data_IF_356349123432
#
_entry.id   IF_356349123432
#
_cell.length_a   1.000
_cell.length_b   1.000
_cell.length_c   1.000
_cell.angle_alpha   90.00
_cell.angle_beta   90.00
_cell.angle_gamma   90.00
#
_symmetry.space_group_name_H-M   'P 1'
#
loop_
_entity.id
_entity.type
_entity.pdbx_description
1 polymer ?
#
# COMPACT_ATOMS: atom_id res chain seq x y z
N UNK A 1 -31.93 -3.32 -10.04
CA UNK A 1 -30.80 -4.07 -9.43
C UNK A 1 -29.64 -3.42 -8.88
N UNK A 2 -29.26 -3.66 -8.32
CA UNK A 2 -27.81 -2.94 -7.89
C UNK A 2 -26.65 -3.11 -8.12
N UNK A 3 -25.48 -2.60 -8.80
CA UNK A 3 -24.15 -2.95 -8.96
C UNK A 3 -23.39 -1.89 -7.82
N UNK A 4 -22.76 -2.53 -6.78
CA UNK A 4 -22.03 -1.41 -6.11
C UNK A 4 -20.36 -1.83 -6.18
N UNK A 5 -19.58 -0.75 -6.31
CA UNK A 5 -18.16 -1.22 -6.55
C UNK A 5 -17.38 -0.51 -5.56
N UNK A 6 -17.25 -1.10 -4.43
CA UNK A 6 -16.60 -0.11 -3.20
C UNK A 6 -14.62 -0.58 -3.04
N UNK A 7 -13.93 0.41 -3.24
CA UNK A 7 -12.57 0.10 -2.97
C UNK A 7 -12.17 1.24 -1.75
N UNK A 8 -11.74 0.49 -0.99
CA UNK A 8 -10.85 0.66 0.24
C UNK A 8 -9.48 1.99 -0.25
N UNK A 9 -9.23 3.16 1.18
CA UNK A 9 -8.40 3.71 0.83
C UNK A 9 -6.93 2.62 0.82
N UNK A 10 -5.83 3.43 0.29
CA UNK A 10 -4.45 2.51 0.31
C UNK A 10 -4.05 3.37 1.96
N UNK A 11 -2.76 2.53 2.47
CA UNK A 11 -2.24 2.85 3.96
C UNK A 11 -1.15 4.11 3.28
N UNK A 12 -0.61 4.56 4.62
CA UNK A 12 0.02 5.63 4.43
C UNK A 12 1.37 4.75 4.41
N UNK A 13 2.75 5.20 3.90
CA UNK A 13 3.95 4.79 3.89
C UNK A 13 4.57 5.23 5.13
N UNK A 14 5.47 4.82 5.62
CA UNK A 14 6.35 5.31 6.78
C UNK A 14 7.48 6.26 6.52
N UNK A 15 8.36 6.97 7.60
CA UNK A 15 9.49 7.31 7.25
C UNK A 15 10.74 6.40 7.53
N UNK A 16 12.15 7.49 6.74
CA UNK A 16 13.28 6.71 6.70
C UNK A 16 13.53 7.50 8.23
N UNK A 17 15.10 6.57 8.52
CA UNK A 17 15.81 6.54 9.47
C UNK A 17 16.43 7.63 9.13
N UNK A 18 16.75 8.23 10.49
CA UNK A 18 18.86 9.35 10.01
C UNK A 18 19.62 8.23 10.26
N UNK A 19 20.78 8.33 8.98
CA UNK A 19 21.48 7.38 8.98
C UNK A 19 21.16 5.72 9.15
N UNK A 20 20.81 6.02 8.52
CA UNK A 20 19.71 4.08 8.74
C UNK A 20 19.04 3.95 7.00
N UNK A 21 18.25 2.95 7.50
CA UNK A 21 17.24 2.00 5.93
C UNK A 21 16.02 3.42 5.90
N UNK A 22 15.78 3.09 5.05
CA UNK A 22 14.33 3.96 4.48
C UNK A 22 12.88 3.20 4.95
N UNK A 23 12.08 4.11 5.03
CA UNK A 23 10.74 3.33 5.79
C UNK A 23 9.81 2.64 4.49
N UNK A 24 9.48 1.23 5.33
CA UNK A 24 8.17 0.73 4.70
C UNK A 24 7.24 1.70 3.77
N UNK A 25 6.42 0.79 2.80
CA UNK A 25 5.36 1.66 2.00
C UNK A 25 3.99 1.25 2.64
N UNK A 26 3.20 1.80 2.66
CA UNK A 26 1.65 1.39 3.07
C UNK A 26 0.94 0.24 1.78
N UNK A 27 -0.04 -0.57 1.99
CA UNK A 27 -0.78 -1.67 1.16
C UNK A 27 -1.33 -0.87 0.84
N UNK A 28 -1.65 -1.55 -0.59
CA UNK A 28 -3.25 -0.70 -1.24
C UNK A 28 -3.90 -0.92 -0.28
N UNK A 29 -5.48 -0.57 -1.26
CA UNK A 29 -6.82 -0.29 -0.57
C UNK A 29 -7.23 -1.76 -1.34
N UNK A 30 -8.44 -2.36 -0.48
CA UNK A 30 -9.04 -3.95 -1.32
C UNK A 30 -10.32 -3.15 -1.88
N UNK A 31 -10.51 -3.98 -2.71
CA UNK A 31 -12.35 -3.90 -3.90
C UNK A 31 -12.61 -5.12 -3.29
N UNK A 32 -14.26 -4.34 -3.74
CA UNK A 32 -15.56 -5.21 -3.70
C UNK A 32 -16.80 -5.17 -4.21
N UNK A 33 -16.94 -5.85 -5.35
CA UNK A 33 -17.94 -5.35 -6.27
C UNK A 33 -18.82 -6.74 -5.97
N UNK A 34 -20.17 -5.92 -5.35
CA UNK A 34 -21.47 -6.87 -5.48
C UNK A 34 -23.11 -6.46 -5.86
N UNK A 35 -23.35 -7.49 -6.71
CA UNK A 35 -24.90 -7.43 -7.04
C UNK A 35 -25.90 -7.19 -6.08
N UNK A 36 -26.77 -6.36 -5.60
CA UNK A 36 -27.66 -6.29 -4.82
C UNK A 36 -29.07 -6.05 -5.64
N UNK A 37 -30.12 -7.36 -4.97
CA UNK A 37 -31.63 -6.77 -6.17
C UNK A 37 -31.83 -5.38 -4.75
N UNK A 38 -32.95 -5.36 -5.73
CA UNK A 38 -33.25 -3.89 -4.90
C UNK A 38 -34.57 -4.23 -3.78
N UNK A 39 -34.95 -5.29 -3.93
CA UNK A 39 -35.62 -6.00 -2.67
C UNK A 39 -34.61 -6.27 -1.23
N UNK A 40 -33.97 -6.19 -1.01
CA UNK A 40 -33.03 -6.13 0.05
C UNK A 40 -32.22 -4.50 0.37
N UNK A 41 -32.84 -3.80 -0.09
CA UNK A 41 -33.01 -2.05 0.20
C UNK A 41 -33.99 -2.06 0.57
N UNK A 42 -34.58 -2.04 1.73
CA UNK A 42 -35.81 -1.39 2.23
C UNK A 42 -35.54 -0.23 3.18
N UNK A 43 -34.59 0.56 3.61
CA UNK A 43 -34.55 2.10 3.75
C UNK A 43 -33.20 2.55 3.02
N UNK A 44 -33.22 3.78 3.16
CA UNK A 44 -32.20 4.26 2.92
C UNK A 44 -30.57 3.80 3.41
N UNK A 45 -29.40 3.97 2.55
CA UNK A 45 -28.18 3.01 2.55
C UNK A 45 -27.29 4.51 2.93
N UNK A 46 -26.07 4.23 3.88
CA UNK A 46 -25.32 5.28 4.40
C UNK A 46 -24.45 4.75 3.23
N UNK A 47 -23.53 5.20 2.70
CA UNK A 47 -22.61 5.57 2.26
C UNK A 47 -21.34 5.81 2.52
N UNK A 48 -20.27 5.07 2.89
CA UNK A 48 -18.88 5.63 3.23
C UNK A 48 -17.63 5.71 2.02
N UNK A 49 -17.18 6.91 1.68
CA UNK A 49 -15.75 6.88 0.83
C UNK A 49 -14.82 7.09 1.99
N UNK A 50 -14.14 5.79 1.86
CA UNK A 50 -12.63 5.55 2.78
C UNK A 50 -11.07 6.86 2.61
N UNK A 51 -10.94 7.52 3.82
CA UNK A 51 -10.02 8.17 3.09
C UNK A 51 -8.71 7.56 2.86
N UNK A 52 -7.35 7.85 2.48
CA UNK A 52 -6.33 7.48 2.44
C UNK A 52 -5.63 7.59 3.91
N UNK A 53 -4.64 6.35 3.97
CA UNK A 53 -3.85 6.18 5.31
C UNK A 53 -2.64 7.56 5.48
N UNK A 54 -2.43 8.68 6.09
CA UNK A 54 -1.73 9.26 5.58
C UNK A 54 -0.25 9.00 5.89
N UNK A 55 0.72 9.42 5.47
CA UNK A 55 2.15 9.02 5.50
C UNK A 55 2.75 9.77 6.36
N UNK A 56 4.18 8.92 7.00
CA UNK A 56 4.61 10.25 8.32
C UNK A 56 6.18 9.84 8.37
N UNK A 57 6.81 10.45 9.52
CA UNK A 57 8.11 10.38 9.80
C UNK A 57 8.44 9.46 10.36
N UNK A 58 7.16 8.48 11.17
CA UNK A 58 7.37 7.16 11.85
C UNK A 58 6.57 6.01 10.88
N UNK A 59 5.20 5.91 11.66
CA UNK A 59 4.47 5.27 10.70
C UNK A 59 3.35 5.70 10.37
N UNK A 60 3.06 5.02 8.92
CA UNK A 60 2.04 5.52 8.42
C UNK A 60 0.97 4.87 8.78
N UNK A 61 -0.41 5.70 8.78
CA UNK A 61 -1.80 5.04 9.28
C UNK A 61 -2.30 4.27 7.85
N UNK A 62 -2.96 3.22 9.15
CA UNK A 62 -4.03 2.57 7.99
C UNK A 62 -4.88 3.16 7.06
N UNK A 63 -5.52 3.26 5.69
CA UNK A 63 -6.52 3.68 5.14
C UNK A 63 -7.62 3.02 5.40
N UNK A 64 -8.87 4.03 5.38
CA UNK A 64 -10.42 3.53 5.91
C UNK A 64 -10.53 2.71 4.94
N UNK A 65 -12.03 2.20 5.38
CA UNK A 65 -13.11 1.63 4.82
C UNK A 65 -14.12 2.13 3.70
N UNK A 66 -14.53 1.69 2.63
CA UNK A 66 -15.40 2.10 1.91
C UNK A 66 -16.43 1.08 2.09
N UNK A 67 -17.91 1.60 2.23
CA UNK A 67 -18.84 0.74 2.49
C UNK A 67 -20.50 1.79 1.89
N UNK A 68 -21.59 0.39 1.37
CA UNK A 68 -22.68 0.36 1.09
C UNK A 68 -23.35 -0.18 1.82
N UNK A 69 -23.46 0.78 3.62
CA UNK A 69 -24.04 0.22 4.30
C UNK A 69 -23.28 -1.34 5.14
N UNK A 70 -24.27 -1.77 5.42
CA UNK A 70 -23.74 -3.25 5.75
C UNK A 70 -23.46 -4.13 4.97
N UNK A 71 -24.05 -4.08 3.78
CA UNK A 71 -23.92 -5.02 2.26
C UNK A 71 -22.65 -5.18 1.47
N UNK A 72 -22.09 -3.58 1.42
CA UNK A 72 -20.94 -4.25 0.72
C UNK A 72 -19.96 -3.06 1.30
N UNK A 73 -18.38 -3.70 1.82
CA UNK A 73 -17.34 -3.40 2.50
C UNK A 73 -15.83 -3.71 1.59
N UNK A 74 -15.11 -2.43 1.28
CA UNK A 74 -13.67 -2.68 0.81
C UNK A 74 -12.74 -1.82 1.89
N UNK A 75 -12.00 -2.88 2.36
CA UNK A 75 -11.29 -2.68 3.57
C UNK A 75 -9.68 -1.62 2.72
N UNK A 76 -9.45 -0.97 4.23
CA UNK A 76 -8.18 -0.42 3.88
C UNK A 76 -7.17 -1.20 4.03
N UNK A 77 -5.99 -0.86 3.17
CA UNK A 77 -4.73 -1.03 3.40
C UNK A 77 -4.05 -0.47 4.70
N UNK A 78 -3.32 -1.43 5.26
CA UNK A 78 -2.45 -1.38 6.56
C UNK A 78 -1.21 -0.47 5.95
N UNK A 79 -0.64 0.18 7.28
CA UNK A 79 0.31 1.69 7.10
C UNK A 79 2.13 0.87 6.97
N UNK A 80 3.02 1.74 6.36
CA UNK A 80 3.96 1.71 6.21
C UNK A 80 4.91 1.73 7.95
N UNK A 81 6.37 0.77 8.12
CA UNK A 81 6.41 1.32 9.24
C UNK A 81 7.73 1.38 9.20
N UNK A 82 8.62 2.56 10.02
CA UNK A 82 9.78 2.88 10.46
C UNK A 82 10.13 2.81 11.70
N UNK A 83 11.17 1.69 11.87
CA UNK A 83 11.40 1.69 13.69
C UNK A 83 12.93 0.80 13.49
N UNK A 84 13.69 1.68 14.54
CA UNK A 84 15.36 1.09 15.50
C UNK A 84 15.24 -0.81 15.20
N UNK A 85 14.75 -1.47 14.38
CA UNK A 85 13.94 -2.81 13.95
C UNK A 85 13.22 -3.32 13.60
N UNK A 86 12.60 -2.90 13.02
CA UNK A 86 11.58 -2.98 11.59
C UNK A 86 11.12 -2.40 10.52
N UNK A 87 11.64 -2.79 9.80
CA UNK A 87 11.46 -2.11 8.33
C UNK A 87 10.26 -2.83 7.31
N UNK A 88 8.90 -2.78 8.02
CA UNK A 88 7.98 -3.34 7.26
C UNK A 88 6.69 -2.56 7.01
N UNK A 89 6.63 -3.32 5.39
CA UNK A 89 5.48 -3.14 4.74
C UNK A 89 4.64 -3.16 5.41
N UNK A 90 3.21 -2.56 4.65
CA UNK A 90 1.73 -2.79 5.50
C UNK A 90 1.25 -3.77 4.31
N UNK A 91 0.41 -4.29 4.72
CA UNK A 91 -0.13 -5.38 3.95
C UNK A 91 -1.51 -4.99 3.34
N UNK A 92 -2.04 -5.53 2.23
CA UNK A 92 -2.96 -5.04 1.55
C UNK A 92 -3.93 -5.39 1.80
N UNK A 93 -5.20 -4.58 1.54
CA UNK A 93 -6.58 -4.52 1.89
C UNK A 93 -7.25 -5.73 1.54
N UNK A 94 -8.86 -6.18 2.12
CA UNK A 94 -9.42 -7.24 1.03
C UNK A 94 -10.72 -7.27 0.83
N UNK A 95 -11.58 -8.00 0.91
CA UNK A 95 -13.35 -7.60 0.50
C UNK A 95 -13.40 -8.31 2.24
N UNK A 96 -12.65 -9.01 2.72
CA UNK A 96 -13.38 -9.25 4.12
C UNK A 96 -12.51 -8.74 5.47
N UNK A 97 -11.42 -8.34 5.57
CA UNK A 97 -11.05 -7.42 6.17
C UNK A 97 -9.97 -6.10 6.05
N UNK A 98 -8.92 -5.44 6.79
CA UNK A 98 -8.06 -4.97 6.58
C UNK A 98 -6.51 -5.47 6.19
N UNK A 99 -6.12 -4.83 5.77
CA UNK A 99 -4.56 -5.06 5.80
C UNK A 99 -3.91 -4.30 7.15
N UNK A 100 -2.86 -5.19 7.27
CA UNK A 100 -2.28 -4.49 8.65
C UNK A 100 -1.15 -3.88 8.61
N UNK A 101 -1.01 -2.78 9.51
CA UNK A 101 0.35 -2.22 9.72
C UNK A 101 1.62 -2.85 9.76
N UNK A 102 2.49 -2.65 9.16
CA UNK A 102 4.13 -3.54 9.29
C UNK A 102 4.33 -3.76 10.87
N UNK A 103 4.92 -4.86 11.20
CA UNK A 103 5.15 -5.10 12.72
C UNK A 103 6.25 -4.53 13.08
N UNK A 104 6.64 -4.73 14.83
CA UNK A 104 8.53 -4.38 14.96
C UNK A 104 9.51 -5.19 14.89
N UNK A 105 9.09 -6.73 14.45
CA UNK A 105 9.71 -7.65 14.40
C UNK A 105 10.07 -8.13 12.91
N UNK A 106 10.38 -7.05 11.93
CA UNK A 106 10.69 -7.17 10.56
C UNK A 106 9.53 -7.70 9.98
N UNK A 107 8.39 -8.63 9.96
CA UNK A 107 7.60 -8.78 9.23
C UNK A 107 6.71 -8.18 8.78
N UNK A 108 6.14 -8.15 7.43
CA UNK A 108 5.45 -7.04 6.85
C UNK A 108 3.85 -7.35 7.05
N UNK A 109 2.80 -6.27 7.03
CA UNK A 109 1.91 -7.04 7.94
C UNK A 109 0.86 -7.51 6.81
N UNK A 110 -0.02 -8.26 7.51
CA UNK A 110 -0.73 -9.30 6.88
C UNK A 110 -1.14 -8.34 6.08
N UNK A 111 -2.01 -9.31 4.94
CA UNK A 111 -3.09 -9.29 4.50
C UNK A 111 -4.67 -8.62 4.63
N UNK A 112 -5.76 -8.24 3.59
CA UNK A 112 -6.74 -8.94 4.38
C UNK A 112 -7.77 -9.97 3.80
N UNK A 113 -8.53 -10.25 4.77
CA UNK A 113 -8.95 -11.22 4.25
C UNK A 113 -10.05 -11.37 3.08
N UNK A 114 -10.93 -12.13 2.51
CA UNK A 114 -10.88 -13.94 2.64
C UNK A 114 -9.37 -14.40 3.23
N UNK A 115 -8.69 -14.24 2.60
CA UNK A 115 -7.48 -15.01 2.33
C UNK A 115 -6.04 -14.61 3.09
N UNK A 116 -5.99 -14.07 4.22
CA UNK A 116 -4.53 -13.04 4.57
C UNK A 116 -3.46 -13.72 3.96
N UNK A 117 -2.75 -13.04 3.43
CA UNK A 117 -1.44 -13.86 2.94
C UNK A 117 -0.35 -13.17 3.93
N UNK A 118 0.32 -13.99 4.43
CA UNK A 118 1.12 -13.99 5.89
C UNK A 118 1.95 -13.00 5.37
N UNK A 119 2.77 -11.36 6.11
CA UNK A 119 3.73 -10.67 5.86
C UNK A 119 5.03 -11.36 6.43
N UNK A 120 5.29 -12.98 6.22
CA UNK A 120 6.61 -13.43 6.90
C UNK A 120 7.37 -13.62 5.56
N UNK A 121 8.70 -14.06 5.79
CA UNK A 121 9.94 -14.56 4.65
C UNK A 121 9.22 -15.42 3.66
N UNK A 122 9.00 -15.14 2.24
CA UNK A 122 8.95 -15.49 1.14
C UNK A 122 7.24 -16.06 0.31
N UNK A 123 6.19 -15.02 0.79
CA UNK A 123 4.90 -15.36 0.48
C UNK A 123 4.86 -14.18 -0.70
N UNK A 124 6.02 -15.28 -2.25
CA UNK A 124 5.29 -14.97 -3.31
C UNK A 124 3.92 -15.96 -3.98
N UNK A 125 2.55 -15.73 -3.08
CA UNK A 125 1.77 -16.32 -2.98
C UNK A 125 0.60 -15.62 -3.72
N UNK A 126 -0.05 -15.75 -4.93
CA UNK A 126 -1.11 -14.41 -5.65
C UNK A 126 -2.18 -15.12 -4.27
N UNK A 127 -2.63 -14.31 -3.44
CA UNK A 127 -3.30 -13.96 -2.14
C UNK A 127 -5.03 -14.06 -3.06
N UNK A 128 -6.56 -14.43 -2.92
CA UNK A 128 -7.18 -14.44 -2.54
C UNK A 128 -7.70 -13.56 -1.39
N UNK A 129 -6.88 -11.89 -1.68
CA UNK A 129 -7.24 -11.23 -0.60
C UNK A 129 -6.56 -9.84 -0.69
N UNK A 130 -5.88 -10.01 0.44
CA UNK A 130 -4.55 -8.20 0.67
C UNK A 130 -3.65 -8.94 0.59
N UNK A 131 -2.53 -8.84 -0.73
CA UNK A 131 -1.25 -9.13 -0.13
C UNK A 131 -0.57 -8.71 1.00
N UNK A 132 0.28 -9.53 1.61
CA UNK A 132 1.08 -9.46 2.48
C UNK A 132 2.22 -8.56 2.94
N UNK A 133 2.41 -7.61 3.22
CA UNK A 133 3.69 -6.20 3.48
C UNK A 133 4.80 -7.22 2.90
N UNK A 134 6.16 -6.60 2.38
CA UNK A 134 7.48 -7.25 2.60
C UNK A 134 8.10 -7.01 3.87
N UNK A 135 8.92 -7.88 3.84
CA UNK A 135 9.76 -7.78 5.21
C UNK A 135 11.17 -7.78 5.07
N UNK A 136 12.28 -7.19 6.16
CA UNK A 136 13.84 -7.27 5.91
C UNK A 136 14.37 -8.69 5.49
N UNK A 137 15.40 -8.83 4.59
CA UNK A 137 16.31 -9.47 4.35
C UNK A 137 15.49 -10.49 3.15
N UNK A 138 14.68 -10.20 2.19
CA UNK A 138 14.74 -11.14 0.88
C UNK A 138 13.46 -10.51 0.02
N UNK A 139 14.43 -10.16 -0.82
CA UNK A 139 13.37 -9.59 -2.16
C UNK A 139 13.44 -11.13 -2.84
N UNK A 140 11.88 -10.78 -2.88
CA UNK A 140 11.47 -11.82 -4.01
C UNK A 140 10.45 -10.01 -4.86
N UNK A 141 10.46 -10.93 -6.15
CA UNK A 141 10.09 -9.79 -7.60
C UNK A 141 8.53 -9.73 -7.07
N UNK A 142 8.24 -10.60 -6.91
CA UNK A 142 6.32 -11.04 -6.54
C UNK A 142 5.61 -10.83 -4.96
N UNK A 143 6.26 -10.42 -4.24
CA UNK A 143 6.03 -10.38 -2.94
C UNK A 143 4.93 -9.47 -2.80
N UNK A 144 3.83 -9.55 -1.78
CA UNK A 144 2.85 -8.86 -1.79
C UNK A 144 1.72 -8.32 -3.01
N UNK A 145 1.69 -9.22 -3.76
CA UNK A 145 1.07 -8.97 -5.26
C UNK A 145 -0.44 -9.88 -4.70
N UNK A 146 -1.29 -9.18 -5.07
CA UNK A 146 -2.83 -10.50 -4.42
C UNK A 146 -3.80 -9.80 -5.83
N UNK A 147 -5.35 -10.93 -5.60
CA UNK A 147 -6.34 -9.86 -6.30
C UNK A 147 -6.85 -8.76 -5.71
N UNK A 148 -6.78 -8.62 -4.82
CA UNK A 148 -7.73 -7.25 -3.86
C UNK A 148 -6.69 -5.90 -3.44
N UNK A 149 -5.69 -6.33 -3.24
CA UNK A 149 -4.66 -4.95 -2.59
C UNK A 149 -3.59 -5.27 -2.60
N UNK A 150 -2.59 -4.84 -3.37
CA UNK A 150 -1.35 -5.30 -3.05
C UNK A 150 -0.65 -4.74 -1.46
N UNK A 151 0.14 -5.67 -1.40
CA UNK A 151 1.15 -5.51 -0.20
C UNK A 151 2.05 -4.30 0.09
N UNK A 152 2.76 -3.70 1.00
CA UNK A 152 3.52 -2.44 0.63
C UNK A 152 5.11 -3.30 0.83
N UNK A 153 6.17 -2.61 -0.02
CA UNK A 153 7.45 -3.31 -0.41
C UNK A 153 7.93 -2.78 1.24
N UNK A 154 9.12 -4.30 1.69
CA UNK A 154 10.21 -3.84 2.70
C UNK A 154 11.07 -3.00 2.31
N UNK A 155 11.89 -2.34 3.28
CA UNK A 155 12.83 -1.45 3.77
C UNK A 155 14.41 -2.49 3.29
N UNK A 156 15.25 -2.38 2.51
CA UNK A 156 16.95 -2.82 2.64
C UNK A 156 17.38 -2.03 3.42
N UNK A 157 18.32 -3.25 4.30
CA UNK A 157 19.27 -2.50 4.87
C UNK A 157 20.44 -2.22 4.45
N UNK A 158 20.53 -2.68 2.68
CA UNK A 158 21.98 -2.16 2.41
C UNK A 158 22.13 -2.22 1.07
N UNK A 159 20.67 -1.82 0.43
CA UNK A 159 20.71 -1.20 -0.96
C UNK A 159 19.38 -0.75 -1.51
N UNK A 160 18.82 -0.80 -2.60
CA UNK A 160 17.91 -0.31 -2.83
C UNK A 160 16.62 -0.34 -2.00
N UNK A 161 15.62 0.24 -2.46
CA UNK A 161 14.28 -0.33 -1.67
C UNK A 161 13.30 -1.77 -2.56
N UNK A 162 12.85 -2.02 -1.70
CA UNK A 162 11.86 -2.99 -2.75
C UNK A 162 10.80 -2.25 -3.48
N UNK A 163 10.14 -3.05 -4.38
CA UNK A 163 9.04 -2.95 -4.62
C UNK A 163 7.98 -2.98 -3.98
N UNK A 164 6.78 -2.40 -4.39
CA UNK A 164 5.29 -2.73 -3.56
C UNK A 164 4.71 -3.69 -4.45
N UNK A 165 3.78 -4.68 -4.00
CA UNK A 165 3.30 -5.47 -4.60
C UNK A 165 1.83 -4.72 -5.69
N UNK A 166 1.77 -5.69 -6.86
CA UNK A 166 0.84 -5.30 -7.77
C UNK A 166 -0.40 -6.08 -7.14
N UNK A 167 -1.81 -5.08 -7.73
CA UNK A 167 -2.63 -5.96 -7.06
C UNK A 167 -4.07 -6.25 -8.71
N UNK A 168 -4.36 -7.45 -9.19
CA UNK A 168 -5.70 -7.36 -10.34
C UNK A 168 -6.54 -6.82 -10.20
N UNK A 169 -7.39 -6.54 -8.83
CA UNK A 169 -8.79 -5.96 -8.86
C UNK A 169 -8.72 -4.47 -8.06
N UNK A 170 -7.68 -4.36 -6.84
CA UNK A 170 -7.82 -3.30 -6.01
C UNK A 170 -6.69 -2.36 -5.73
N UNK A 171 -6.28 -1.51 -5.28
CA UNK A 171 -4.99 -0.75 -5.41
C UNK A 171 -3.76 -1.23 -5.04
N UNK A 172 -2.66 -0.82 -5.92
CA UNK A 172 -1.34 -1.17 -6.18
C UNK A 172 -1.03 -1.04 -4.21
N UNK A 173 0.04 -1.67 -3.83
CA UNK A 173 1.09 -1.00 -2.63
C UNK A 173 2.31 -0.26 -3.08
N UNK A 174 2.30 0.40 -2.11
CA UNK A 174 3.72 1.51 -2.25
C UNK A 174 5.08 0.93 -2.52
N UNK A 175 6.56 1.39 -3.15
CA UNK A 175 7.20 1.07 -2.91
C UNK A 175 8.15 1.75 -2.07
N UNK A 176 9.42 1.12 -1.27
CA UNK A 176 9.99 1.36 0.01
C UNK A 176 11.14 2.44 -0.22
N UNK A 177 11.24 3.25 0.49
CA UNK A 177 12.80 3.96 0.79
C UNK A 177 14.10 3.34 0.43
N UNK A 178 14.80 4.28 -0.27
CA UNK A 178 16.70 3.49 -0.67
C UNK A 178 16.98 3.76 0.63
N UNK A 179 18.43 3.23 1.07
CA UNK A 179 19.39 3.49 2.32
C UNK A 179 20.37 4.65 2.06
N UNK A 180 20.67 5.24 3.35
CA UNK A 180 21.18 6.30 3.12
C UNK A 180 22.95 6.15 2.89
N UNK A 181 23.35 5.16 3.32
CA UNK A 181 25.01 5.18 2.95
C UNK A 181 25.40 5.09 0.96
N UNK A 182 24.55 4.96 0.51
CA UNK A 182 24.80 4.59 -1.10
C UNK A 182 24.17 5.69 -1.80
N UNK A 183 23.35 6.70 -1.42
CA UNK A 183 22.14 7.28 -2.34
C UNK A 183 21.64 6.23 -2.99
N UNK A 184 20.99 5.19 -2.54
CA UNK A 184 19.76 4.38 -3.13
C UNK A 184 18.63 4.51 -3.89
N UNK A 185 18.29 4.00 -4.92
CA UNK A 185 16.62 3.88 -5.27
C UNK A 185 16.24 3.73 -4.33
N UNK A 186 14.54 4.21 -4.18
CA UNK A 186 13.66 3.75 -3.41
C UNK A 186 13.02 2.76 -4.71
N UNK A 187 12.13 1.71 -4.19
CA UNK A 187 11.50 0.78 -4.90
C UNK A 187 10.16 1.44 -5.69
N UNK A 188 9.74 0.97 -6.28
CA UNK A 188 8.71 1.36 -7.41
C UNK A 188 7.55 0.97 -6.65
N UNK A 189 6.49 1.14 -7.12
CA UNK A 189 5.22 0.99 -6.38
C UNK A 189 4.84 0.31 -7.26
N UNK A 190 3.28 -0.71 -6.89
CA UNK A 190 2.73 -1.51 -7.81
C UNK A 190 1.83 -0.93 -8.48
N UNK A 191 1.18 -1.83 -9.62
CA UNK A 191 0.16 -1.06 -10.34
C UNK A 191 -1.53 -1.87 -9.42
N UNK A 192 -2.63 -1.34 -10.81
CA UNK A 192 -3.43 -2.44 -10.56
C UNK A 192 -3.93 -2.99 -11.96
N UNK A 193 -4.30 -4.29 -12.01
CA UNK A 193 -4.48 -4.80 -13.20
C UNK A 193 -3.45 -5.87 -13.39
N UNK A 194 -2.68 -6.24 -12.95
CA UNK A 194 -1.10 -6.87 -12.49
C UNK A 194 -1.08 -7.67 -11.59
N UNK A 195 -0.17 -8.73 -11.39
CA UNK A 195 0.62 -9.91 -10.57
C UNK A 195 1.79 -9.15 -10.00
N UNK A 196 2.80 -7.99 -10.70
CA UNK A 196 4.44 -8.32 -10.81
C UNK A 196 4.43 -7.37 -10.03
N UNK A 197 5.22 -7.27 -9.16
CA UNK A 197 5.72 -6.75 -7.82
C UNK A 197 6.37 -5.05 -8.27
N UNK A 198 6.13 -4.37 -7.95
CA UNK A 198 6.78 -2.59 -8.89
C UNK A 198 6.52 -2.26 -10.49
N UNK A 199 4.92 -2.97 -10.84
CA UNK A 199 4.90 -2.80 -12.28
C UNK A 199 4.27 -1.56 -12.62
N UNK A 200 4.16 -0.69 -11.70
CA UNK A 200 3.42 1.04 -11.40
C UNK A 200 4.40 1.60 -11.76
N UNK A 201 4.69 2.88 -10.77
CA UNK A 201 5.16 3.65 -11.16
C UNK A 201 7.30 3.44 -10.50
N UNK A 202 8.11 3.83 -11.26
CA UNK A 202 9.32 3.54 -11.26
C UNK A 202 10.06 3.92 -9.79
N UNK A 203 10.61 3.25 -9.16
CA UNK A 203 11.28 4.03 -7.83
C UNK A 203 12.65 5.11 -8.17
N UNK A 204 13.07 5.53 -7.59
CA UNK A 204 14.28 6.64 -7.91
C UNK A 204 15.32 7.12 -6.76
N UNK A 205 16.28 7.88 -7.47
CA UNK A 205 17.04 8.29 -6.50
C UNK A 205 16.56 9.83 -5.54
N UNK A 206 15.16 10.52 -6.28
CA UNK A 206 14.85 11.73 -5.61
C UNK A 206 13.34 11.24 -4.91
N UNK A 207 12.86 12.14 -4.81
CA UNK A 207 11.47 12.47 -4.04
C UNK A 207 10.49 10.97 -4.99
N UNK A 208 10.05 10.47 -4.28
CA UNK A 208 8.99 9.49 -4.66
C UNK A 208 8.07 9.92 -5.48
N UNK A 209 7.80 9.12 -6.77
CA UNK A 209 6.74 9.87 -7.81
C UNK A 209 5.24 9.16 -7.25
N UNK A 210 4.51 9.88 -7.28
CA UNK A 210 2.95 9.55 -6.81
C UNK A 210 2.21 8.25 -7.91
N UNK A 211 1.61 7.38 -7.70
CA UNK A 211 1.10 6.43 -8.02
C UNK A 211 0.40 6.83 -8.78
N UNK A 212 0.10 6.28 -10.24
CA UNK A 212 -1.03 6.42 -11.64
C UNK A 212 -2.39 6.30 -11.09
N UNK A 213 -3.69 7.11 -11.35
CA UNK A 213 -4.80 7.30 -10.53
C UNK A 213 -5.21 6.43 -11.39
N UNK A 214 -6.53 5.45 -11.25
CA UNK A 214 -7.28 4.48 -11.77
C UNK A 214 -8.29 5.31 -12.47
N UNK A 215 -9.05 4.58 -12.85
CA UNK A 215 -10.06 4.63 -14.45
C UNK A 215 -12.05 4.49 -13.42
N UNK A 216 -12.72 4.63 -13.83
CA UNK A 216 -14.11 3.58 -13.61
C UNK A 216 -13.92 2.23 -12.80
N UNK A 217 -13.08 1.90 -14.08
CA UNK A 217 -12.78 -0.12 -14.08
C UNK A 217 -11.61 -0.27 -13.42
N UNK A 218 -10.86 0.34 -13.05
CA UNK A 218 -8.88 0.18 -12.21
C UNK A 218 -8.81 1.08 -11.05
N UNK A 219 -8.58 0.60 -10.52
CA UNK A 219 -7.86 1.26 -8.66
C UNK A 219 -6.56 1.92 -9.15
N UNK A 220 -6.53 2.76 -8.32
CA UNK A 220 -4.91 3.30 -8.26
C UNK A 220 -3.67 2.68 -7.69
N UNK A 221 -2.39 2.88 -8.62
CA UNK A 221 -1.10 2.04 -8.44
C UNK A 221 -0.32 2.83 -6.84
N UNK A 222 0.33 2.34 -6.67
CA UNK A 222 1.03 2.75 -5.36
C UNK A 222 2.14 3.44 -5.46
N UNK A 223 2.58 4.48 -4.97
CA UNK A 223 3.49 5.32 -4.81
C UNK A 223 4.84 4.62 -4.69
N UNK A 224 5.97 5.40 -5.19
CA UNK A 224 7.24 4.59 -5.16
C UNK A 224 7.66 5.50 -4.14
N UNK A 225 8.93 4.66 -3.38
CA UNK A 225 9.67 5.26 -2.25
C UNK A 225 10.52 6.32 -2.94
N UNK A 226 10.95 6.65 -2.19
CA UNK A 226 12.32 8.17 -2.02
C UNK A 226 13.25 7.54 -1.55
N UNK A 227 14.11 8.39 -2.84
CA UNK A 227 16.05 7.41 -2.34
C UNK A 227 16.56 7.75 -1.42
N UNK A 228 17.68 7.01 -0.79
CA UNK A 228 18.22 7.97 -0.16
C UNK A 228 19.23 9.15 -0.13
N UNK A 229 19.89 9.34 1.07
CA UNK A 229 20.97 10.49 0.89
C UNK A 229 21.96 10.28 1.68
N UNK A 230 22.96 10.54 1.20
CA UNK A 230 24.41 10.43 1.93
C UNK A 230 24.83 11.75 2.74
N UNK A 231 24.65 12.78 2.58
CA UNK A 231 24.39 14.23 3.26
C UNK A 231 23.46 15.07 3.69
N UNK A 232 22.20 14.60 3.76
CA UNK A 232 21.26 15.44 4.07
C UNK A 232 20.28 14.53 4.04
N UNK A 233 18.99 15.28 4.37
CA UNK A 233 17.78 14.70 4.62
C UNK A 233 17.44 13.64 3.46
N UNK A 234 16.87 12.35 3.91
CA UNK A 234 15.93 11.90 2.85
C UNK A 234 15.05 12.41 1.78
N UNK A 235 15.05 11.42 1.02
CA UNK A 235 13.67 11.93 0.05
C UNK A 235 12.22 11.29 0.57
N UNK A 236 11.75 11.96 0.16
CA UNK A 236 9.52 11.89 0.31
C UNK A 236 9.44 10.56 -0.34
N UNK A 237 8.35 9.57 0.23
CA UNK A 237 7.85 8.80 -0.60
C UNK A 237 6.70 9.03 -1.25
N UNK A 238 6.34 8.93 -1.99
CA UNK A 238 5.54 9.11 -3.48
C UNK A 238 4.18 8.75 -2.49
N UNK A 239 2.74 9.82 -3.15
CA UNK A 239 1.40 9.27 -3.06
C UNK A 239 0.71 8.15 -3.87
N UNK A 240 -0.21 7.56 -2.85
CA UNK A 240 -0.74 6.44 -3.72
C UNK A 240 -2.18 6.79 -4.55
N UNK A 241 -1.80 6.51 -5.49
CA UNK A 241 -3.52 6.76 -6.63
C UNK A 241 -4.13 7.12 -6.12
N UNK A 242 -5.61 7.37 -6.75
CA UNK A 242 -7.09 7.48 -6.44
C UNK A 242 -7.21 5.82 -7.47
N UNK A 243 -8.29 5.37 -7.18
CA UNK A 243 -8.42 4.87 -5.43
C UNK A 243 -7.56 3.88 -5.32
N UNK A 244 -7.53 3.79 -3.94
CA UNK A 244 -6.83 2.64 -3.34
C UNK A 244 -5.19 2.59 -3.25
N UNK A 245 -4.65 3.38 -3.72
CA UNK A 245 -3.35 3.30 -4.10
C UNK A 245 -2.42 3.25 -2.91
N UNK A 246 -1.42 2.68 -2.34
CA UNK A 246 -0.78 2.53 -1.15
C UNK A 246 0.25 3.54 -1.40
N UNK A 247 0.48 4.31 -0.18
CA UNK A 247 1.91 5.67 -0.06
C UNK A 247 3.00 4.62 0.05
N UNK A 248 3.87 5.25 -0.73
CA UNK A 248 5.62 5.22 -0.66
C UNK A 248 6.40 5.29 0.21
N UNK A 249 7.14 4.68 0.96
CA UNK A 249 7.69 4.72 2.03
C UNK A 249 9.12 5.97 1.72
N UNK A 250 9.65 6.72 2.34
CA UNK A 250 10.89 7.69 2.29
C UNK A 250 12.03 7.30 2.77
N UNK A 251 13.07 7.79 1.87
CA UNK A 251 14.38 7.46 2.13
C UNK A 251 15.07 7.55 3.14
N UNK A 252 15.80 7.18 3.73
CA UNK A 252 16.93 7.20 4.82
C UNK A 252 17.67 8.70 4.66
N UNK A 253 18.04 9.39 5.90
CA UNK A 253 18.80 10.46 5.38
C UNK A 253 19.67 10.59 6.36
N UNK A 254 20.64 11.18 5.88
CA UNK A 254 22.23 11.22 7.09
C UNK A 254 22.09 12.08 8.20
N UNK A 255 21.33 13.49 7.75
CA UNK A 255 20.66 14.29 9.04
C UNK A 255 19.26 14.35 9.17
N UNK A 256 18.30 14.44 8.88
CA UNK A 256 17.51 14.46 8.87
C UNK A 256 16.08 12.94 8.41
N UNK A 257 15.06 12.64 9.32
CA UNK A 257 14.08 11.85 8.36
C UNK A 257 12.95 12.55 7.39
N UNK A 258 12.65 11.83 6.46
CA UNK A 258 11.63 12.70 5.45
C UNK A 258 10.16 11.44 6.13
N UNK A 259 9.33 12.09 5.08
CA UNK A 259 8.05 11.53 5.89
C UNK A 259 7.67 10.56 4.05
N UNK A 260 6.75 9.03 4.56
CA UNK A 260 6.29 8.25 3.77
C UNK A 260 5.13 9.33 3.19
N UNK A 261 4.57 8.89 1.74
CA UNK A 261 3.77 9.36 0.54
C UNK A 261 2.31 9.12 1.71
N UNK A 262 1.10 9.85 1.34
CA UNK A 262 -0.12 9.52 1.73
C UNK A 262 -0.76 8.43 0.63
N UNK A 263 -1.71 7.42 1.33
CA UNK A 263 -2.21 6.41 0.46
C UNK A 263 -3.04 7.41 0.15
N UNK A 264 -3.74 6.77 -1.14
CA UNK A 264 -4.96 7.24 -2.20
C UNK A 264 -6.30 6.41 -1.29
N UNK A 265 -7.37 7.97 -1.36
CA UNK A 265 -8.38 7.68 -1.20
C UNK A 265 -9.58 6.93 -1.85
N UNK A 266 -10.64 5.94 -0.98
CA UNK A 266 -11.17 4.99 -1.76
C UNK A 266 -12.30 5.68 -2.41
N UNK A 267 -13.10 4.56 -3.24
CA UNK A 267 -14.18 5.13 -3.88
C UNK A 267 -15.54 3.72 -4.01
N UNK A 268 -16.35 4.86 -3.64
CA UNK A 268 -17.93 3.55 -3.93
C UNK A 268 -18.65 4.01 -5.29
N UNK A 269 -18.59 3.25 -6.49
CA UNK A 269 -19.81 3.78 -7.59
C UNK A 269 -21.07 2.89 -7.49
N UNK A 270 -22.34 2.95 -8.00
CA UNK A 270 -23.36 2.48 -7.91
C UNK A 270 -23.83 2.65 -8.87
N UNK A 271 -24.65 2.02 -9.76
CA UNK A 271 -24.86 1.51 -10.79
C UNK A 271 -26.42 1.03 -10.60
N UNK A 272 -27.21 1.31 -11.36
CA UNK A 272 -29.24 0.86 -11.02
C UNK A 272 -29.38 0.60 -12.27
N UNK A 273 -30.63 -0.47 -12.37
CA UNK A 273 -31.48 -0.23 -13.33
C UNK A 273 -32.40 -0.84 -13.06
#
# INVERSE_FOLDING_TARGET
>A
MYLVDAVGGGGGGGGGIVGGVGGGSGGGGGRNMRYIPAAFITAPVTVTVAAGGSGSTSVGSVGGTSSFGSLVKAYGGGGGRNYAGGYAGGGGGGSGGAGVTGNTSNAGGLGGKPRPVGGTTNSGWLGVGGGGGCCLYQGGTDDGCAEYGGGGGAANSFGAGYPGGSSLYGGGGGGNGGYSASSNNGGGGGSCGSYTAGDGVAGGAGAGTAGANGTLATCGGGGAGGGGSTSGTGNSGGAGGFPGGGGGGAGAGASAAAAGGNGGNGRVVIYWW
#
